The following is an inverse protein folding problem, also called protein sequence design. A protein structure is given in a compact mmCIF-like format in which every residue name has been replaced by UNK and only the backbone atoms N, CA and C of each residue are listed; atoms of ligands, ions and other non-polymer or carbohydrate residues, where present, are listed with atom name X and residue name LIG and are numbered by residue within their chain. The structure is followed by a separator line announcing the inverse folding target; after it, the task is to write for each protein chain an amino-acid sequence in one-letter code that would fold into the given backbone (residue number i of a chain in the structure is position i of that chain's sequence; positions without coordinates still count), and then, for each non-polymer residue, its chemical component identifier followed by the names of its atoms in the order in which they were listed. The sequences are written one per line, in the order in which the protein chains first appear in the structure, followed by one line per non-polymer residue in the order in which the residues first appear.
data_IF_038505826357
#
_entry.id   IF_038505826357
#
_cell.length_a   1.000
_cell.length_b   1.000
_cell.length_c   1.000
_cell.angle_alpha   90.00
_cell.angle_beta   90.00
_cell.angle_gamma   90.00
#
_symmetry.space_group_name_H-M   'P 1'
#
loop_
_entity.id
_entity.type
_entity.pdbx_description
1 polymer ?
#
# COMPACT_ATOMS: atom_id res chain seq x y z
N UNK A 1 9.82 35.23 22.97
CA UNK A 1 11.05 35.79 24.80
C UNK A 1 12.62 35.60 23.80
N UNK A 2 13.34 36.44 23.76
CA UNK A 2 14.19 36.35 22.83
C UNK A 2 15.60 35.81 23.55
N UNK A 3 16.94 34.97 23.20
CA UNK A 3 18.05 34.61 23.57
C UNK A 3 18.66 35.60 24.77
N UNK A 4 18.46 36.66 24.49
CA UNK A 4 19.27 38.26 25.38
C UNK A 4 18.27 37.94 26.76
N UNK A 5 16.89 38.43 26.78
CA UNK A 5 16.08 38.24 27.76
C UNK A 5 16.34 36.75 28.68
N UNK A 6 16.62 35.81 28.39
CA UNK A 6 17.13 34.63 29.00
C UNK A 6 18.38 35.01 29.81
N UNK A 7 19.49 35.80 29.40
CA UNK A 7 20.85 36.03 29.77
C UNK A 7 20.58 36.94 31.30
N UNK A 8 19.56 37.78 31.35
CA UNK A 8 19.16 38.78 31.95
C UNK A 8 18.41 38.19 33.60
N UNK A 9 17.84 37.07 33.32
CA UNK A 9 17.41 36.00 34.70
C UNK A 9 18.51 35.61 35.44
N UNK A 10 18.03 35.88 36.76
CA UNK A 10 18.60 35.17 37.68
C UNK A 10 19.08 33.16 37.46
N UNK A 11 20.44 32.58 37.99
CA UNK A 11 20.41 31.21 37.11
C UNK A 11 19.05 30.64 37.54
N UNK A 12 18.40 30.06 38.33
CA UNK A 12 17.84 29.25 39.03
C UNK A 12 16.51 29.82 37.63
N UNK A 13 15.77 31.14 37.42
CA UNK A 13 14.63 31.03 36.54
C UNK A 13 15.37 31.12 35.28
N UNK A 14 16.47 31.29 35.00
CA UNK A 14 17.10 30.92 33.66
C UNK A 14 17.01 29.30 33.27
N UNK A 15 17.32 28.63 33.82
CA UNK A 15 17.82 27.06 34.01
C UNK A 15 16.20 26.84 34.04
N UNK A 16 15.21 26.93 34.54
CA UNK A 16 13.27 26.75 34.90
C UNK A 16 13.15 27.05 33.42
N UNK A 17 13.45 28.55 32.92
CA UNK A 17 12.76 28.88 31.46
C UNK A 17 13.15 28.12 30.54
N UNK A 18 14.80 27.97 30.44
CA UNK A 18 15.29 26.79 29.21
C UNK A 18 14.53 25.75 29.27
N UNK A 19 14.63 24.74 30.56
CA UNK A 19 13.79 23.70 30.43
C UNK A 19 12.34 23.82 30.26
N UNK A 20 11.18 24.53 30.15
CA UNK A 20 9.89 24.62 30.11
C UNK A 20 10.07 24.79 28.66
N UNK A 21 10.57 25.60 27.63
CA UNK A 21 10.89 26.13 26.40
C UNK A 21 11.50 24.36 25.94
N UNK A 22 12.58 23.94 26.31
CA UNK A 22 13.08 22.65 25.72
C UNK A 22 11.95 21.66 25.35
N UNK A 23 10.96 21.86 26.93
CA UNK A 23 9.90 20.68 27.03
C UNK A 23 8.90 21.01 26.31
N UNK A 24 8.70 22.32 25.87
CA UNK A 24 7.50 22.42 25.32
C UNK A 24 7.64 22.80 23.45
N UNK A 25 8.86 22.85 23.39
CA UNK A 25 9.47 22.55 21.60
C UNK A 25 9.45 21.13 21.43
N UNK A 26 10.04 20.34 22.42
CA UNK A 26 9.90 18.64 22.47
C UNK A 26 8.73 18.29 21.90
N UNK A 27 7.63 18.75 22.59
CA UNK A 27 5.98 18.57 22.30
C UNK A 27 5.58 18.76 20.90
N UNK A 28 5.82 19.65 20.35
CA UNK A 28 5.47 20.08 19.13
C UNK A 28 6.22 19.38 17.70
N UNK A 29 7.81 19.19 17.83
CA UNK A 29 8.80 18.19 17.42
C UNK A 29 8.23 17.08 17.28
N UNK A 30 7.66 16.34 18.52
CA UNK A 30 7.20 15.16 18.36
C UNK A 30 5.51 15.12 17.61
N UNK A 31 5.10 16.24 17.74
CA UNK A 31 3.77 16.48 16.89
C UNK A 31 4.00 16.61 15.06
N UNK A 32 4.95 17.39 14.93
CA UNK A 32 5.25 17.46 13.56
C UNK A 32 5.87 15.57 12.94
N UNK A 33 6.51 15.21 13.82
CA UNK A 33 7.27 14.12 13.82
C UNK A 33 6.23 12.67 13.14
N UNK A 34 5.20 12.87 14.02
CA UNK A 34 4.19 12.38 13.95
C UNK A 34 3.38 12.79 12.46
N UNK A 35 2.70 13.96 12.34
CA UNK A 35 2.31 14.08 11.18
C UNK A 35 3.22 14.19 9.75
N UNK A 36 4.52 14.27 9.70
CA UNK A 36 4.94 13.91 8.79
C UNK A 36 4.94 12.05 8.51
N UNK A 37 5.42 11.45 9.39
CA UNK A 37 4.99 9.78 9.59
C UNK A 37 3.46 9.30 8.63
N UNK A 38 2.52 10.26 9.19
CA UNK A 38 1.07 10.36 8.30
C UNK A 38 1.29 10.42 7.16
N UNK A 39 1.88 11.72 6.68
CA UNK A 39 1.76 12.31 4.97
C UNK A 39 2.63 11.36 4.48
N UNK A 40 3.82 10.36 5.27
CA UNK A 40 4.61 9.50 4.00
C UNK A 40 3.37 8.44 3.93
N UNK A 41 3.19 7.53 5.24
CA UNK A 41 1.95 6.66 4.97
C UNK A 41 0.67 7.06 3.78
N UNK A 42 -0.33 8.04 4.12
CA UNK A 42 -1.08 8.68 3.32
C UNK A 42 -0.60 8.36 1.78
N UNK A 43 0.90 9.14 1.44
CA UNK A 43 1.22 9.01 -0.07
C UNK A 43 1.47 7.88 -0.80
N UNK A 44 1.92 6.83 0.60
CA UNK A 44 2.41 5.11 0.32
C UNK A 44 0.96 4.93 -0.13
N UNK A 45 0.17 5.31 0.67
CA UNK A 45 -1.50 4.19 0.22
C UNK A 45 -2.13 4.82 -1.24
N UNK A 46 -1.72 6.36 -1.14
CA UNK A 46 -2.21 7.07 -2.36
C UNK A 46 -1.63 6.37 -3.78
N UNK A 47 -0.63 5.68 -3.51
CA UNK A 47 0.22 5.56 -4.97
C UNK A 47 0.18 3.81 -4.88
N UNK A 48 -0.28 3.41 -3.89
CA UNK A 48 -0.93 1.80 -4.17
C UNK A 48 -1.99 2.06 -4.81
N UNK A 49 -3.00 2.52 -4.19
CA UNK A 49 -4.03 2.70 -4.72
C UNK A 49 -4.40 2.70 -6.43
N UNK A 50 -3.24 3.99 -6.62
CA UNK A 50 -3.34 4.34 -8.36
C UNK A 50 -2.96 3.14 -9.38
N UNK A 51 -1.39 2.61 -8.46
CA UNK A 51 -1.57 1.29 -9.05
C UNK A 51 -2.18 0.38 -9.27
N UNK A 52 -2.99 -0.08 -8.60
CA UNK A 52 -4.11 -1.13 -8.37
C UNK A 52 -4.88 -0.37 -9.24
N UNK A 53 -5.27 0.78 -9.30
CA UNK A 53 -6.48 1.09 -10.05
C UNK A 53 -6.32 1.74 -11.66
N UNK A 54 -4.54 1.68 -12.00
CA UNK A 54 -3.75 1.04 -13.00
C UNK A 54 -3.95 -0.08 -13.80
N UNK A 55 -3.88 -1.03 -12.73
CA UNK A 55 -3.89 -2.21 -13.06
C UNK A 55 -5.14 -2.99 -13.41
N UNK A 56 -6.25 -2.60 -13.05
CA UNK A 56 -7.44 -2.74 -12.98
C UNK A 56 -8.00 -2.40 -14.20
N UNK A 57 -7.44 -1.04 -14.73
CA UNK A 57 -8.15 -0.67 -15.49
C UNK A 57 -7.42 -1.32 -16.78
N UNK A 58 -6.17 -1.64 -16.95
CA UNK A 58 -5.89 -2.51 -18.24
C UNK A 58 -6.09 -3.44 -18.26
N UNK A 59 -6.13 -4.26 -16.97
CA UNK A 59 -6.97 -5.53 -16.70
C UNK A 59 -8.23 -5.68 -17.23
N UNK A 60 -8.98 -4.99 -17.22
CA UNK A 60 -10.39 -4.71 -17.59
C UNK A 60 -10.85 -4.09 -18.94
N UNK A 61 -9.50 -3.72 -20.04
CA UNK A 61 -9.54 -3.29 -21.14
C UNK A 61 -9.52 -5.13 -21.96
N UNK A 62 -8.46 -5.97 -21.06
CA UNK A 62 -8.21 -7.32 -21.31
C UNK A 62 -9.04 -8.07 -21.54
N UNK A 63 -10.13 -8.09 -20.23
CA UNK A 63 -11.48 -8.49 -19.95
C UNK A 63 -12.17 -8.50 -21.18
N UNK A 64 -12.36 -6.77 -21.55
CA UNK A 64 -13.29 -6.63 -22.35
C UNK A 64 -13.56 -7.66 -23.86
N UNK A 65 -11.47 -7.51 -23.94
CA UNK A 65 -11.15 -7.80 -25.23
C UNK A 65 -11.67 -9.67 -25.69
N UNK A 66 -11.18 -10.26 -24.34
CA UNK A 66 -11.62 -11.53 -24.54
C UNK A 66 -12.71 -12.01 -24.26
N UNK A 67 -13.83 -10.82 -22.98
CA UNK A 67 -15.19 -11.63 -23.32
C UNK A 67 -15.66 -11.61 -24.60
N UNK A 68 -15.39 -10.40 -25.67
CA UNK A 68 -15.88 -10.29 -26.74
C UNK A 68 -15.73 -11.59 -27.74
N UNK A 69 -14.71 -12.24 -28.07
CA UNK A 69 -14.13 -13.30 -29.00
C UNK A 69 -15.21 -14.50 -27.62
N UNK A 70 -14.98 -14.62 -26.43
CA UNK A 70 -16.10 -15.83 -25.81
C UNK A 70 -17.02 -15.14 -26.65
N UNK A 71 -18.19 -14.16 -26.38
CA UNK A 71 -19.79 -13.90 -26.65
C UNK A 71 -19.33 -14.34 -28.56
N UNK A 72 -18.44 -13.61 -29.12
CA UNK A 72 -18.52 -14.23 -30.31
C UNK A 72 -18.24 -15.98 -30.88
N UNK A 73 -17.71 -16.46 -30.05
CA UNK A 73 -17.68 -18.04 -29.99
C UNK A 73 -18.96 -18.63 -29.67
N UNK A 74 -19.52 -17.82 -28.51
CA UNK A 74 -20.59 -18.33 -28.19
C UNK A 74 -22.02 -18.32 -29.08
N UNK A 75 -21.85 -17.02 -29.96
CA UNK A 75 -22.90 -16.87 -31.13
C UNK A 75 -22.84 -17.81 -32.27
N UNK A 76 -21.45 -17.94 -32.42
CA UNK A 76 -21.14 -18.83 -33.76
C UNK A 76 -21.57 -20.39 -32.97
N UNK A 77 -21.75 -20.61 -31.75
CA UNK A 77 -21.97 -21.84 -31.36
C UNK A 77 -23.21 -22.34 -31.63
N UNK A 78 -23.92 -21.39 -31.34
CA UNK A 78 -25.57 -21.05 -31.20
C UNK A 78 -25.83 -20.94 -32.64
N UNK A 79 -25.38 -20.64 -33.84
CA UNK A 79 -25.32 -20.33 -35.18
C UNK A 79 -25.12 -21.97 -35.65
N UNK A 80 -24.40 -22.22 -35.18
CA UNK A 80 -24.19 -24.22 -35.74
C UNK A 80 -24.97 -24.77 -35.49
N UNK A 81 -25.44 -24.99 -34.08
CA UNK A 81 -26.52 -25.73 -33.60
C UNK A 81 -27.95 -25.59 -34.64
N UNK A 82 -28.20 -24.56 -34.69
CA UNK A 82 -29.52 -23.58 -35.55
C UNK A 82 -29.41 -24.62 -36.96
N UNK A 83 -27.94 -24.26 -37.85
CA UNK A 83 -27.87 -24.73 -38.86
C UNK A 83 -27.48 -26.33 -39.08
N UNK A 84 -27.50 -26.98 -37.62
CA UNK A 84 -26.58 -28.41 -38.04
C UNK A 84 -25.23 -28.10 -38.80
N UNK A 85 -24.32 -27.56 -38.28
CA UNK A 85 -22.89 -27.56 -38.45
C UNK A 85 -22.22 -27.78 -37.71
N UNK A 86 -21.11 -28.35 -37.54
CA UNK A 86 -19.78 -28.23 -36.29
C UNK A 86 -19.43 -27.18 -35.98
N UNK A 87 -19.60 -26.95 -34.98
CA UNK A 87 -19.65 -25.71 -34.00
C UNK A 87 -17.56 -25.45 -33.91
N UNK A 88 -17.34 -26.36 -34.10
CA UNK A 88 -15.97 -26.61 -33.98
C UNK A 88 -15.06 -25.86 -35.25
N UNK A 89 -15.79 -26.52 -36.34
CA UNK A 89 -15.31 -25.63 -37.49
C UNK A 89 -16.08 -24.28 -38.08
N UNK A 90 -17.18 -23.91 -37.39
CA UNK A 90 -17.45 -22.86 -37.41
C UNK A 90 -16.53 -21.68 -36.46
N UNK A 91 -16.29 -21.76 -35.39
CA UNK A 91 -15.08 -20.96 -34.78
C UNK A 91 -13.70 -21.13 -35.29
N UNK A 92 -13.43 -22.08 -35.83
CA UNK A 92 -12.08 -22.45 -36.59
C UNK A 92 -12.06 -21.86 -37.86
N UNK A 93 -12.83 -21.32 -38.65
CA UNK A 93 -13.37 -20.54 -39.47
C UNK A 93 -14.03 -19.16 -39.63
N UNK A 94 -14.37 -18.43 -38.10
CA UNK A 94 -14.40 -17.20 -38.18
C UNK A 94 -13.40 -16.59 -37.13
N UNK A 95 -12.78 -17.31 -36.57
CA UNK A 95 -12.33 -16.73 -34.91
C UNK A 95 -10.59 -16.86 -35.22
N UNK A 96 -10.43 -18.81 -35.48
CA UNK A 96 -9.37 -19.22 -35.49
C UNK A 96 -9.29 -19.79 -34.08
N UNK A 97 -9.05 -21.35 -33.80
CA UNK A 97 -9.27 -22.11 -32.40
C UNK A 97 -8.07 -21.64 -31.50
N UNK A 98 -6.76 -21.25 -32.26
CA UNK A 98 -5.71 -20.90 -31.34
C UNK A 98 -5.92 -20.09 -30.58
N UNK A 99 -6.84 -18.83 -31.37
CA UNK A 99 -7.39 -17.10 -30.94
C UNK A 99 -8.27 -17.31 -29.25
N UNK A 100 -9.28 -18.26 -29.93
CA UNK A 100 -10.31 -18.99 -29.22
C UNK A 100 -9.37 -19.56 -27.29
N UNK A 101 -8.62 -20.08 -27.60
CA UNK A 101 -8.19 -20.93 -26.80
C UNK A 101 -7.19 -19.78 -25.91
N UNK A 102 -6.59 -19.03 -26.65
CA UNK A 102 -5.50 -17.77 -25.61
C UNK A 102 -6.28 -16.93 -24.92
N UNK A 103 -7.52 -17.09 -26.03
CA UNK A 103 -9.11 -16.09 -24.98
C UNK A 103 -9.29 -16.83 -23.80
N UNK A 104 -9.61 -18.05 -23.62
CA UNK A 104 -10.16 -18.72 -22.61
C UNK A 104 -8.91 -19.02 -21.51
N UNK A 105 -7.49 -19.01 -21.86
CA UNK A 105 -6.64 -19.03 -20.92
C UNK A 105 -6.20 -17.55 -20.33
N UNK A 106 -6.17 -16.93 -21.13
CA UNK A 106 -6.68 -15.21 -20.37
C UNK A 106 -7.90 -14.36 -19.53
N UNK A 107 -8.71 -15.46 -19.72
CA UNK A 107 -10.06 -15.15 -19.00
C UNK A 107 -9.99 -16.02 -17.70
N UNK A 108 -9.08 -17.28 -17.77
CA UNK A 108 -8.94 -17.61 -16.22
C UNK A 108 -8.27 -17.14 -15.55
N UNK A 109 -7.23 -16.28 -16.00
CA UNK A 109 -6.30 -15.61 -15.40
C UNK A 109 -6.67 -14.70 -15.04
N UNK A 110 -7.62 -13.73 -15.74
CA UNK A 110 -8.16 -12.84 -15.07
C UNK A 110 -9.37 -13.21 -14.55
N UNK A 111 -9.87 -13.75 -14.30
CA UNK A 111 -10.83 -14.47 -12.95
C UNK A 111 -10.58 -14.43 -11.61
N UNK A 112 -9.00 -14.37 -11.27
CA UNK A 112 -8.40 -14.69 -10.04
C UNK A 112 -9.06 -13.25 -8.59
N UNK A 113 -9.42 -14.49 -7.56
CA UNK A 113 -10.30 -13.82 -6.38
C UNK A 113 -9.25 -12.56 -5.57
N UNK A 114 -8.13 -12.68 -6.02
CA UNK A 114 -6.86 -11.84 -5.35
C UNK A 114 -6.67 -10.66 -5.78
N UNK A 115 -7.47 -9.91 -6.58
CA UNK A 115 -7.19 -8.26 -6.82
C UNK A 115 -7.03 -7.33 -5.66
N UNK A 116 -6.40 -7.83 -4.54
CA UNK A 116 -6.50 -6.23 -3.45
C UNK A 116 -5.01 -5.70 -3.56
N UNK A 117 -5.52 -4.27 -3.46
CA UNK A 117 -4.50 -3.14 -3.34
C UNK A 117 -3.38 -3.21 -1.52
N UNK A 118 -3.31 -4.14 -0.96
CA UNK A 118 -2.92 -4.02 0.62
C UNK A 118 -1.54 -5.12 0.15
N UNK A 119 -1.34 -5.85 -1.65
CA UNK A 119 -0.22 -6.50 -1.57
C UNK A 119 0.81 -5.74 -1.62
N UNK A 120 0.39 -4.20 -2.59
CA UNK A 120 1.08 -3.79 -2.91
C UNK A 120 1.53 -2.24 -1.83
N UNK A 121 0.89 -2.40 -1.09
CA UNK A 121 1.34 -1.30 0.88
C UNK A 121 2.49 -2.16 1.11
N UNK A 122 3.00 -3.33 0.56
CA UNK A 122 4.41 -3.83 0.87
C UNK A 122 5.56 -3.15 -0.05
N UNK A 123 5.40 -2.60 -1.22
CA UNK A 123 6.35 -2.00 -1.92
C UNK A 123 6.94 -1.06 -1.44
N UNK A 124 6.23 0.02 -0.17
CA UNK A 124 7.57 1.05 0.10
C UNK A 124 8.05 0.82 1.30
N UNK A 125 8.19 -0.81 1.73
CA UNK A 125 8.92 -0.96 3.22
C UNK A 125 10.31 -1.10 3.15
N UNK A 126 10.95 -1.41 1.89
CA UNK A 126 12.75 -0.92 1.98
C UNK A 126 12.57 0.45 2.42
N UNK A 127 12.06 1.72 1.78
CA UNK A 127 11.87 2.93 1.80
C UNK A 127 11.64 3.42 3.53
N UNK A 128 10.54 3.05 3.84
CA UNK A 128 9.83 2.94 5.04
C UNK A 128 11.11 2.32 6.53
N UNK A 129 11.97 1.59 6.34
CA UNK A 129 12.96 0.80 7.16
C UNK A 129 14.43 1.76 6.68
N UNK A 130 14.18 2.89 6.15
CA UNK A 130 15.18 3.66 6.28
C UNK A 130 15.09 4.53 7.32
N UNK A 131 13.91 4.81 8.06
CA UNK A 131 14.17 6.15 8.87
C UNK A 131 13.22 5.70 10.20
N UNK A 132 11.99 4.21 9.91
CA UNK A 132 11.67 3.74 10.56
C UNK A 132 12.18 4.17 12.39
N UNK A 133 13.43 2.72 11.90
CA UNK A 133 13.98 2.77 13.52
C UNK A 133 14.00 3.97 13.87
N UNK A 134 14.78 4.83 13.75
CA UNK A 134 15.16 6.19 14.09
C UNK A 134 14.00 7.12 14.63
N UNK A 135 12.57 6.91 13.97
CA UNK A 135 11.54 7.30 14.29
C UNK A 135 11.35 6.80 15.18
N UNK A 136 10.95 5.47 15.66
CA UNK A 136 10.64 4.58 16.98
C UNK A 136 11.71 4.64 17.93
N UNK A 137 12.75 4.56 17.97
CA UNK A 137 13.58 4.75 18.91
C UNK A 137 13.48 6.57 19.59
N UNK A 138 13.22 7.24 18.71
CA UNK A 138 13.39 9.12 18.97
C UNK A 138 12.20 9.16 20.15
N UNK A 139 11.03 8.30 20.01
CA UNK A 139 9.63 8.50 20.92
C UNK A 139 9.07 7.63 21.85
N UNK A 140 9.43 8.06 23.36
CA UNK A 140 9.06 7.52 24.19
C UNK A 140 7.51 7.18 24.20
N UNK A 141 6.90 6.42 23.26
CA UNK A 141 5.66 6.02 22.92
C UNK A 141 4.80 4.78 24.81
N UNK A 142 4.18 5.21 24.93
CA UNK A 142 3.07 4.43 25.87
C UNK A 142 1.91 4.11 25.69
N UNK A 143 1.07 3.29 26.00
CA UNK A 143 0.01 2.56 25.27
C UNK A 143 -1.11 2.65 26.73
N UNK A 144 -2.32 2.65 26.24
CA UNK A 144 -3.56 2.80 27.18
C UNK A 144 -3.91 1.15 27.50
N UNK A 145 -4.41 0.38 28.68
CA UNK A 145 -4.38 -0.70 28.37
C UNK A 145 -5.25 -2.19 26.94
N UNK A 146 -5.78 -0.59 26.34
CA UNK A 146 -6.62 -1.73 25.12
C UNK A 146 -5.42 -2.10 23.66
N UNK A 147 -4.63 -0.76 23.92
CA UNK A 147 -3.44 -0.53 23.21
C UNK A 147 -2.01 -1.45 23.42
N UNK A 148 -1.92 -2.20 24.56
CA UNK A 148 -0.50 -2.86 24.86
C UNK A 148 -0.09 -3.46 24.35
N UNK A 149 -1.16 -4.66 23.56
CA UNK A 149 -0.19 -5.48 22.32
C UNK A 149 -0.02 -4.45 21.57
N UNK A 150 -0.27 -3.17 20.87
CA UNK A 150 0.43 -2.74 19.71
C UNK A 150 1.76 -1.87 20.48
N UNK A 151 2.18 -1.59 21.73
CA UNK A 151 3.24 -1.04 22.71
C UNK A 151 4.50 -2.64 22.43
N UNK A 152 3.42 -3.64 22.49
CA UNK A 152 4.43 -5.03 22.81
C UNK A 152 5.13 -5.15 21.45
N UNK A 153 4.08 -4.88 20.91
CA UNK A 153 5.10 -5.38 19.22
C UNK A 153 5.84 -4.04 18.73
N UNK A 154 5.59 -3.00 18.69
CA UNK A 154 6.70 -2.05 18.59
C UNK A 154 7.89 -2.35 19.60
N UNK A 155 8.15 -2.56 20.83
CA UNK A 155 8.96 -3.35 21.25
C UNK A 155 9.69 -4.45 20.98
N UNK A 156 9.03 -5.19 20.09
CA UNK A 156 9.91 -6.18 19.80
C UNK A 156 10.63 -5.62 17.79
N UNK A 157 9.75 -5.02 17.62
CA UNK A 157 10.36 -4.14 16.37
C UNK A 157 11.50 -3.62 16.80
N UNK A 158 11.52 -2.37 17.67
CA UNK A 158 12.67 -2.08 18.25
C UNK A 158 14.01 -2.97 18.40
N UNK A 159 13.45 -4.20 19.01
CA UNK A 159 14.86 -5.80 19.81
C UNK A 159 15.19 -5.83 18.10
N UNK A 160 14.47 -6.01 17.19
CA UNK A 160 14.70 -6.75 16.35
C UNK A 160 15.60 -5.36 14.86
N UNK A 161 15.51 -4.70 15.23
CA UNK A 161 16.26 -3.07 14.69
C UNK A 161 17.39 -3.13 15.07
N UNK A 162 17.83 -2.82 16.16
CA UNK A 162 18.88 -3.14 17.37
C UNK A 162 19.82 -4.39 17.18
N UNK A 163 19.30 -5.86 16.77
CA UNK A 163 19.81 -6.58 16.85
C UNK A 163 20.43 -7.15 15.75
N UNK A 164 20.22 -5.96 14.28
CA UNK A 164 19.88 -6.41 13.37
C UNK A 164 19.58 -7.68 12.35
N UNK A 165 18.14 -8.07 13.08
CA UNK A 165 18.17 -9.71 13.02
C UNK A 165 17.25 -10.33 12.25
N UNK A 166 16.35 -8.91 10.99
CA UNK A 166 15.80 -9.02 10.01
C UNK A 166 17.02 -8.10 9.25
N UNK A 167 17.69 -8.25 7.91
CA UNK A 167 17.47 -7.90 6.92
C UNK A 167 16.56 -7.59 5.96
#
# INVERSE_FOLDING_TARGET
MTPQHLRDFEPLRRHATLAAVVLDTRATLIDELIDLHDRIMASKDNVARRKHAEQFQSSGKQINEQLKVLSQAGRLIQKARESKIDPFDAIETSIGWQVFLDSVKSAEQLSQPEFDHLTLIIDPYPQLRRYTPAFLDALKLKAAPVSQSLLDAVNVRRKLNLTKARK
#
